data_IF_576982799210
#
_entry.id   IF_576982799210
#
_cell.length_a   1.000
_cell.length_b   1.000
_cell.length_c   1.000
_cell.angle_alpha   90.00
_cell.angle_beta   90.00
_cell.angle_gamma   90.00
#
_symmetry.space_group_name_H-M   'P 1'
#
loop_
_entity.id
_entity.type
_entity.pdbx_description
1 polymer ?
2 non-polymer ?
3 water ?
#
# COMPACT_ATOMS: atom_id res chain seq x y z
N UNK A 8 -15.27 25.71 -7.92
CA UNK A 8 -16.25 24.60 -7.76
C UNK A 8 -15.54 23.26 -7.97
N UNK A 9 -15.78 22.32 -7.05
CA UNK A 9 -15.27 20.95 -7.13
C UNK A 9 -15.65 20.27 -8.45
N UNK A 10 -16.89 20.45 -8.88
CA UNK A 10 -17.43 19.83 -10.09
C UNK A 10 -16.54 20.13 -11.30
N UNK A 11 -16.21 21.41 -11.50
CA UNK A 11 -15.35 21.85 -12.59
C UNK A 11 -13.95 21.23 -12.50
N UNK A 12 -13.41 21.17 -11.29
CA UNK A 12 -12.11 20.56 -11.00
C UNK A 12 -12.12 19.09 -11.43
N UNK A 13 -13.20 18.37 -11.12
CA UNK A 13 -13.32 16.95 -11.46
C UNK A 13 -13.37 16.74 -12.97
N UNK A 14 -14.20 17.54 -13.65
CA UNK A 14 -14.30 17.46 -15.13
C UNK A 14 -12.95 17.75 -15.80
N UNK A 15 -12.26 18.81 -15.34
CA UNK A 15 -10.95 19.18 -15.88
C UNK A 15 -9.92 18.06 -15.72
N UNK A 16 -9.94 17.41 -14.55
CA UNK A 16 -9.01 16.30 -14.32
C UNK A 16 -9.28 15.16 -15.30
N UNK A 17 -10.55 14.81 -15.46
CA UNK A 17 -10.94 13.74 -16.36
C UNK A 17 -10.43 14.07 -17.76
N UNK A 18 -10.58 15.33 -18.18
CA UNK A 18 -10.14 15.76 -19.53
C UNK A 18 -8.63 15.64 -19.63
N UNK A 19 -7.91 16.00 -18.57
CA UNK A 19 -6.46 15.94 -18.56
C UNK A 19 -5.97 14.48 -18.69
N UNK A 20 -6.63 13.54 -18.01
CA UNK A 20 -6.24 12.13 -18.14
C UNK A 20 -6.47 11.59 -19.56
N UNK A 21 -7.57 12.02 -20.18
CA UNK A 21 -7.80 11.68 -21.58
C UNK A 21 -6.65 12.16 -22.47
N UNK A 22 -6.22 13.40 -22.27
CA UNK A 22 -5.16 14.01 -23.07
C UNK A 22 -3.82 13.30 -22.87
N UNK A 23 -3.60 12.77 -21.66
CA UNK A 23 -2.35 12.01 -21.36
C UNK A 23 -2.14 10.78 -22.22
N UNK A 24 -3.23 10.26 -22.82
CA UNK A 24 -3.21 9.04 -23.60
C UNK A 24 -2.56 9.22 -25.00
N UNK A 25 -2.48 10.46 -25.48
CA UNK A 25 -1.91 10.70 -26.81
C UNK A 25 -0.39 10.80 -26.80
N UNK A 26 0.27 10.21 -27.82
CA UNK A 26 1.74 10.27 -27.89
C UNK A 26 2.24 11.66 -28.27
N UNK A 27 3.42 12.03 -27.76
CA UNK A 27 4.03 13.33 -28.08
C UNK A 27 4.96 13.19 -29.30
N UNK A 28 5.77 14.21 -29.58
CA UNK A 28 6.70 14.20 -30.73
C UNK A 28 7.75 13.07 -30.65
N UNK A 29 7.90 12.48 -29.46
CA UNK A 29 8.80 11.34 -29.27
C UNK A 29 8.07 10.00 -29.30
N UNK A 30 6.78 10.03 -29.63
CA UNK A 30 5.96 8.81 -29.67
C UNK A 30 5.57 8.25 -28.31
N UNK A 31 5.70 9.08 -27.27
CA UNK A 31 5.47 8.63 -25.88
C UNK A 31 4.23 9.30 -25.34
N UNK A 32 3.30 8.52 -24.79
CA UNK A 32 2.17 9.13 -24.05
C UNK A 32 2.68 9.72 -22.72
N UNK A 33 1.83 10.49 -22.05
CA UNK A 33 2.25 11.18 -20.84
C UNK A 33 2.56 10.23 -19.68
N UNK A 34 1.92 9.06 -19.67
CA UNK A 34 2.16 8.09 -18.59
C UNK A 34 3.59 7.56 -18.70
N UNK A 35 4.00 7.21 -19.92
CA UNK A 35 5.34 6.69 -20.14
C UNK A 35 6.40 7.74 -19.78
N UNK A 36 6.18 8.96 -20.25
CA UNK A 36 7.07 10.10 -20.02
C UNK A 36 7.21 10.43 -18.52
N UNK A 37 6.05 10.59 -17.86
CA UNK A 37 6.00 10.81 -16.42
C UNK A 37 6.65 9.68 -15.62
N UNK A 38 6.36 8.42 -15.96
CA UNK A 38 6.94 7.29 -15.22
C UNK A 38 8.45 7.32 -15.29
N UNK A 39 8.99 7.53 -16.49
CA UNK A 39 10.44 7.55 -16.64
C UNK A 39 11.04 8.69 -15.80
N UNK A 40 10.33 9.82 -15.72
CA UNK A 40 10.75 10.92 -14.84
C UNK A 40 10.79 10.53 -13.35
N UNK A 41 9.76 9.84 -12.88
CA UNK A 41 9.75 9.35 -11.50
C UNK A 41 10.87 8.33 -11.25
N UNK A 42 11.04 7.38 -12.20
CA UNK A 42 12.06 6.32 -12.13
C UNK A 42 13.45 6.92 -12.05
N UNK A 43 13.70 7.96 -12.84
CA UNK A 43 15.00 8.60 -12.90
C UNK A 43 15.31 9.26 -11.56
N UNK A 44 14.31 9.93 -10.99
CA UNK A 44 14.44 10.64 -9.70
C UNK A 44 14.69 9.66 -8.55
N UNK A 45 14.02 8.50 -8.61
CA UNK A 45 14.26 7.39 -7.70
C UNK A 45 15.60 6.63 -8.02
N UNK A 46 16.04 6.58 -9.27
CA UNK A 46 17.38 6.03 -9.59
C UNK A 46 18.44 6.97 -8.96
N UNK A 47 18.07 8.25 -8.83
CA UNK A 47 18.89 9.33 -8.25
C UNK A 47 18.95 9.36 -6.72
N UNK A 48 17.83 9.12 -6.01
CA UNK A 48 17.70 9.38 -4.52
C UNK A 48 18.60 8.70 -3.55
N UNK A 49 18.96 7.47 -3.83
CA UNK A 49 19.82 6.74 -2.96
C UNK A 49 21.22 7.31 -3.21
N UNK A 50 21.51 7.67 -4.47
CA UNK A 50 22.90 8.04 -4.82
C UNK A 50 23.42 9.32 -4.15
N UNK A 51 22.53 10.29 -3.90
CA UNK A 51 22.97 11.57 -3.30
C UNK A 51 22.74 11.62 -1.77
N UNK A 52 22.33 10.48 -1.21
CA UNK A 52 22.11 10.28 0.23
C UNK A 52 21.06 11.21 0.82
N UNK A 53 19.98 11.46 0.06
CA UNK A 53 18.94 12.40 0.45
C UNK A 53 18.13 11.82 1.55
N UNK A 54 17.83 10.50 1.38
CA UNK A 54 17.10 9.61 2.27
C UNK A 54 17.90 8.32 2.48
N UNK A 55 18.88 8.37 3.40
CA UNK A 55 19.63 7.17 3.73
C UNK A 55 18.75 5.99 4.15
N UNK A 56 19.29 4.79 3.98
CA UNK A 56 18.65 3.55 4.39
C UNK A 56 19.64 2.75 5.26
N UNK A 57 20.34 3.45 6.15
CA UNK A 57 21.37 2.83 7.02
C UNK A 57 20.86 1.64 7.85
N UNK A 58 19.66 1.77 8.42
CA UNK A 58 19.17 0.74 9.35
C UNK A 58 18.96 -0.58 8.63
N UNK A 59 18.30 -0.51 7.46
CA UNK A 59 18.08 -1.67 6.58
C UNK A 59 19.31 -2.39 6.07
N UNK A 60 20.43 -1.66 5.98
CA UNK A 60 21.72 -2.20 5.52
C UNK A 60 22.57 -2.89 6.60
N UNK A 61 22.21 -2.68 7.88
CA UNK A 61 22.99 -3.26 9.01
C UNK A 61 23.00 -4.77 8.89
N UNK A 62 24.16 -5.39 9.11
CA UNK A 62 24.37 -6.81 8.87
C UNK A 62 23.27 -7.70 9.46
N UNK A 63 22.84 -7.37 10.68
CA UNK A 63 21.76 -8.09 11.39
C UNK A 63 20.39 -8.03 10.69
N UNK A 64 20.19 -7.00 9.86
CA UNK A 64 18.89 -6.74 9.21
C UNK A 64 18.78 -7.24 7.77
N UNK A 65 19.91 -7.65 7.18
CA UNK A 65 19.97 -8.16 5.80
C UNK A 65 18.95 -9.29 5.55
N UNK A 66 18.86 -10.22 6.50
CA UNK A 66 17.92 -11.34 6.44
C UNK A 66 16.45 -10.91 6.59
N UNK A 67 16.20 -9.65 6.94
CA UNK A 67 14.81 -9.18 7.18
C UNK A 67 14.24 -8.46 5.95
N UNK A 68 15.04 -8.38 4.90
CA UNK A 68 14.60 -7.73 3.64
C UNK A 68 14.30 -8.77 2.58
N UNK A 69 13.10 -8.73 2.01
CA UNK A 69 12.74 -9.71 1.02
C UNK A 69 13.56 -9.53 -0.27
N UNK A 70 13.74 -8.27 -0.66
CA UNK A 70 14.48 -7.89 -1.87
C UNK A 70 15.63 -6.98 -1.47
N UNK A 71 16.83 -7.31 -1.94
CA UNK A 71 18.04 -6.55 -1.60
C UNK A 71 18.06 -5.08 -2.09
N UNK A 72 17.31 -4.80 -3.17
CA UNK A 72 17.21 -3.47 -3.75
C UNK A 72 16.05 -2.61 -3.15
N UNK A 73 15.28 -3.20 -2.25
CA UNK A 73 14.12 -2.51 -1.63
C UNK A 73 14.25 -2.34 -0.10
N UNK A 74 14.68 -1.14 0.32
CA UNK A 74 14.90 -0.81 1.73
C UNK A 74 14.09 0.39 2.24
N UNK A 75 13.75 0.39 3.54
CA UNK A 75 12.99 1.54 4.06
C UNK A 75 13.88 2.74 4.29
N UNK A 76 13.42 3.90 3.82
CA UNK A 76 14.12 5.15 4.13
C UNK A 76 14.17 5.32 5.63
N UNK A 77 15.32 5.73 6.19
CA UNK A 77 15.39 5.89 7.63
C UNK A 77 14.38 6.93 8.14
N UNK A 78 14.21 8.03 7.41
CA UNK A 78 13.40 9.16 7.88
C UNK A 78 11.92 8.81 8.10
N UNK A 79 11.40 7.85 7.33
CA UNK A 79 10.01 7.47 7.46
C UNK A 79 9.77 6.02 7.88
N UNK A 80 10.82 5.31 8.32
CA UNK A 80 10.68 3.89 8.60
C UNK A 80 9.85 3.69 9.87
N UNK A 81 9.16 2.57 9.92
CA UNK A 81 8.35 2.23 11.07
C UNK A 81 9.23 1.55 12.12
N UNK A 82 9.32 2.18 13.29
CA UNK A 82 10.20 1.68 14.37
C UNK A 82 9.40 0.84 15.35
N UNK A 83 9.92 -0.34 15.66
CA UNK A 83 9.24 -1.26 16.54
C UNK A 83 9.78 -1.17 17.98
N UNK A 84 8.96 -0.68 18.90
CA UNK A 84 9.37 -0.58 20.31
C UNK A 84 8.83 -1.71 21.20
N UNK A 85 7.94 -2.55 20.66
CA UNK A 85 7.37 -3.67 21.44
C UNK A 85 8.38 -4.82 21.58
N UNK A 86 8.79 -5.10 22.82
CA UNK A 86 9.70 -6.21 23.11
C UNK A 86 8.98 -7.54 23.13
N UNK A 87 9.62 -8.54 22.53
CA UNK A 87 9.16 -9.93 22.55
C UNK A 87 10.33 -10.81 22.99
N UNK A 88 10.05 -12.04 23.45
CA UNK A 88 11.15 -12.92 23.86
C UNK A 88 12.07 -13.27 22.67
N UNK A 89 11.50 -13.37 21.48
CA UNK A 89 12.21 -13.78 20.28
C UNK A 89 12.94 -12.63 19.57
N UNK A 90 12.36 -11.44 19.58
CA UNK A 90 12.88 -10.31 18.80
C UNK A 90 12.70 -8.96 19.51
N UNK A 91 13.81 -8.23 19.61
CA UNK A 91 13.89 -6.93 20.27
C UNK A 91 14.25 -5.78 19.33
N UNK A 92 14.72 -6.12 18.13
CA UNK A 92 15.17 -5.13 17.13
C UNK A 92 14.02 -4.21 16.80
N UNK A 93 14.32 -2.93 16.58
CA UNK A 93 13.27 -1.99 16.16
C UNK A 93 12.97 -2.02 14.67
N UNK A 94 13.62 -2.93 13.92
CA UNK A 94 13.58 -2.91 12.45
C UNK A 94 12.50 -3.76 11.80
N UNK A 95 11.82 -3.12 10.86
CA UNK A 95 10.95 -3.80 9.88
C UNK A 95 11.07 -3.06 8.55
N UNK A 96 11.00 -3.82 7.45
CA UNK A 96 11.01 -3.21 6.15
C UNK A 96 9.59 -2.64 5.89
N UNK A 97 9.37 -1.41 6.36
CA UNK A 97 8.06 -0.72 6.32
C UNK A 97 8.27 0.79 6.47
N UNK A 98 7.43 1.58 5.81
CA UNK A 98 7.50 3.04 5.94
C UNK A 98 6.11 3.60 6.14
N UNK A 99 6.03 4.71 6.87
CA UNK A 99 4.78 5.47 6.94
C UNK A 99 4.61 6.29 5.69
N UNK A 100 3.36 6.35 5.24
CA UNK A 100 2.95 7.28 4.15
C UNK A 100 1.85 8.18 4.69
N UNK A 101 2.00 9.50 4.51
CA UNK A 101 1.04 10.46 5.07
C UNK A 101 -0.26 10.43 4.28
N UNK A 102 -1.36 10.71 4.96
CA UNK A 102 -2.67 10.80 4.29
C UNK A 102 -3.10 12.25 4.15
N UNK A 103 -4.40 12.46 3.98
CA UNK A 103 -4.95 13.83 3.90
C UNK A 103 -4.68 14.66 5.17
N UNK A 104 -4.73 14.04 6.35
CA UNK A 104 -4.51 14.82 7.57
C UNK A 104 -3.69 14.08 8.61
N UNK A 105 -3.59 12.76 8.46
CA UNK A 105 -2.81 11.91 9.38
C UNK A 105 -1.42 11.56 8.86
N UNK A 106 -0.36 11.88 9.63
CA UNK A 106 0.99 11.54 9.11
C UNK A 106 1.27 10.02 9.05
N UNK A 107 0.49 9.23 9.77
CA UNK A 107 0.69 7.80 9.77
C UNK A 107 -0.54 7.14 9.18
N UNK A 108 -1.03 7.67 8.06
CA UNK A 108 -2.28 7.13 7.50
C UNK A 108 -2.09 5.71 6.95
N UNK A 109 -0.94 5.45 6.36
CA UNK A 109 -0.59 4.15 5.84
C UNK A 109 0.74 3.65 6.40
N UNK A 110 0.83 2.34 6.60
CA UNK A 110 2.12 1.66 6.70
C UNK A 110 2.23 0.82 5.42
N UNK A 111 3.24 1.13 4.62
CA UNK A 111 3.57 0.36 3.41
C UNK A 111 4.69 -0.58 3.73
N UNK A 112 4.45 -1.89 3.60
CA UNK A 112 5.45 -2.87 4.02
C UNK A 112 5.56 -3.99 3.01
N UNK A 113 6.65 -4.73 3.07
CA UNK A 113 6.84 -5.90 2.23
C UNK A 113 5.98 -7.04 2.75
N UNK A 114 5.78 -8.06 1.91
CA UNK A 114 5.16 -9.30 2.37
C UNK A 114 6.14 -9.93 3.38
N UNK A 115 5.67 -10.23 4.60
CA UNK A 115 6.66 -10.72 5.60
C UNK A 115 7.33 -12.04 5.18
N UNK A 116 8.56 -12.24 5.67
CA UNK A 116 9.32 -13.45 5.45
C UNK A 116 9.01 -14.38 6.63
N UNK A 117 9.42 -15.65 6.54
CA UNK A 117 9.19 -16.59 7.65
C UNK A 117 9.74 -16.04 8.96
N UNK A 118 10.91 -15.41 8.89
CA UNK A 118 11.55 -14.82 10.07
C UNK A 118 11.07 -13.41 10.49
N UNK A 119 10.25 -12.77 9.66
CA UNK A 119 9.75 -11.43 10.02
C UNK A 119 8.24 -11.38 10.26
N UNK A 120 7.55 -12.52 10.19
CA UNK A 120 6.13 -12.57 10.60
C UNK A 120 5.98 -12.01 12.03
N UNK A 121 6.91 -12.36 12.93
CA UNK A 121 6.89 -11.79 14.27
C UNK A 121 6.90 -10.26 14.29
N UNK A 122 7.73 -9.66 13.42
CA UNK A 122 7.87 -8.21 13.31
C UNK A 122 6.62 -7.57 12.70
N UNK A 123 6.02 -8.26 11.72
CA UNK A 123 4.75 -7.83 11.18
C UNK A 123 3.70 -7.70 12.31
N UNK A 124 3.56 -8.72 13.14
CA UNK A 124 2.58 -8.64 14.23
C UNK A 124 2.93 -7.60 15.29
N UNK A 125 4.22 -7.49 15.61
CA UNK A 125 4.67 -6.43 16.52
C UNK A 125 4.27 -5.05 15.99
N UNK A 126 4.42 -4.86 14.68
CA UNK A 126 3.99 -3.61 14.07
C UNK A 126 2.47 -3.37 14.17
N UNK A 127 1.68 -4.37 13.75
CA UNK A 127 0.22 -4.29 13.79
C UNK A 127 -0.22 -3.97 15.22
N UNK A 128 0.37 -4.66 16.20
CA UNK A 128 -0.02 -4.44 17.60
C UNK A 128 0.33 -3.03 18.11
N UNK A 129 1.59 -2.63 17.96
CA UNK A 129 2.06 -1.34 18.49
C UNK A 129 1.28 -0.16 17.92
N UNK A 130 1.00 -0.21 16.61
CA UNK A 130 0.43 0.94 15.92
C UNK A 130 -1.10 0.92 15.87
N UNK A 131 -1.72 0.01 16.65
CA UNK A 131 -3.17 -0.06 16.81
C UNK A 131 -3.89 -0.29 15.47
N UNK A 132 -3.22 -0.99 14.58
CA UNK A 132 -3.77 -1.23 13.22
C UNK A 132 -4.98 -2.17 13.34
N UNK A 133 -6.02 -1.88 12.55
CA UNK A 133 -7.25 -2.67 12.41
C UNK A 133 -7.36 -3.25 11.01
N UNK A 134 -6.88 -2.50 10.02
CA UNK A 134 -7.06 -2.87 8.60
C UNK A 134 -5.73 -3.33 7.99
N UNK A 135 -5.79 -4.47 7.31
CA UNK A 135 -4.66 -4.94 6.49
C UNK A 135 -5.18 -5.13 5.07
N UNK A 136 -4.47 -4.55 4.13
CA UNK A 136 -4.78 -4.76 2.69
C UNK A 136 -3.59 -5.51 2.10
N UNK A 137 -3.82 -6.71 1.60
CA UNK A 137 -2.77 -7.52 0.98
C UNK A 137 -3.08 -7.61 -0.49
N UNK A 138 -2.15 -7.18 -1.34
CA UNK A 138 -2.46 -7.13 -2.77
C UNK A 138 -1.61 -8.08 -3.66
N UNK A 139 -1.07 -9.13 -3.05
CA UNK A 139 -0.37 -10.19 -3.80
C UNK A 139 -0.94 -11.54 -3.37
N UNK A 140 -0.67 -12.57 -4.15
CA UNK A 140 -0.94 -13.94 -3.71
C UNK A 140 0.27 -14.43 -2.97
N UNK A 141 0.10 -15.50 -2.19
CA UNK A 141 1.21 -16.11 -1.45
C UNK A 141 2.27 -16.60 -2.46
N UNK A 142 1.81 -17.18 -3.56
CA UNK A 142 2.67 -17.62 -4.65
C UNK A 142 2.20 -16.96 -5.92
N UNK A 143 3.14 -16.42 -6.69
CA UNK A 143 2.83 -15.84 -8.00
C UNK A 143 3.90 -16.31 -8.97
N UNK A 144 3.46 -16.78 -10.13
CA UNK A 144 4.36 -17.23 -11.20
C UNK A 144 5.40 -18.24 -10.74
N UNK A 145 4.98 -19.12 -9.83
CA UNK A 145 5.85 -20.18 -9.31
C UNK A 145 6.82 -19.75 -8.22
N UNK A 146 6.68 -18.51 -7.74
CA UNK A 146 7.62 -17.97 -6.73
C UNK A 146 6.86 -17.57 -5.49
N UNK A 147 7.44 -17.84 -4.33
CA UNK A 147 6.80 -17.37 -3.10
C UNK A 147 6.97 -15.87 -2.95
N UNK A 148 5.84 -15.19 -2.74
CA UNK A 148 5.82 -13.72 -2.68
C UNK A 148 5.56 -13.17 -1.29
N UNK A 149 4.96 -13.97 -0.42
CA UNK A 149 4.59 -13.50 0.92
C UNK A 149 4.33 -14.72 1.79
N UNK A 150 4.76 -14.67 3.05
CA UNK A 150 4.43 -15.73 4.01
C UNK A 150 2.94 -15.64 4.34
N UNK A 151 2.27 -16.77 4.41
CA UNK A 151 0.90 -16.79 4.93
C UNK A 151 0.92 -16.62 6.45
N UNK A 152 0.40 -15.48 6.90
CA UNK A 152 0.38 -15.15 8.32
C UNK A 152 -1.00 -15.30 8.97
N UNK A 153 -1.99 -15.75 8.18
CA UNK A 153 -3.34 -16.00 8.67
C UNK A 153 -3.67 -17.50 8.59
N UNK A 154 -4.48 -18.02 9.56
CA UNK A 154 -4.95 -19.40 9.41
C UNK A 154 -5.92 -19.51 8.25
N UNK A 155 -5.84 -20.62 7.52
CA UNK A 155 -6.81 -20.91 6.47
C UNK A 155 -8.18 -21.00 7.11
N UNK A 156 -9.21 -20.52 6.42
CA UNK A 156 -10.54 -20.47 7.04
C UNK A 156 -11.05 -21.87 7.39
N UNK A 157 -11.47 -22.04 8.66
CA UNK A 157 -11.90 -23.32 9.18
C UNK A 157 -10.84 -23.98 10.06
N UNK A 158 -9.60 -23.48 9.98
CA UNK A 158 -8.48 -24.06 10.74
C UNK A 158 -8.29 -23.36 12.06
N UNK A 159 -7.62 -24.06 12.98
CA UNK A 159 -7.39 -23.58 14.32
C UNK A 159 -6.40 -22.41 14.32
N UNK A 160 -6.39 -21.62 15.41
CA UNK A 160 -5.46 -20.50 15.49
C UNK A 160 -3.98 -20.87 15.27
N UNK A 161 -3.20 -19.94 14.73
CA UNK A 161 -1.76 -20.14 14.53
C UNK A 161 -0.99 -19.28 15.53
N UNK A 162 0.10 -19.84 16.07
CA UNK A 162 0.97 -19.15 17.02
C UNK A 162 2.27 -18.66 16.37
N UNK A 163 2.48 -17.35 16.48
CA UNK A 163 3.78 -16.73 16.21
C UNK A 163 4.10 -16.00 17.53
N UNK A 164 4.46 -16.77 18.57
CA UNK A 164 4.58 -16.25 19.95
C UNK A 164 5.30 -14.90 20.03
N UNK A 165 4.80 -13.94 20.86
CA UNK A 165 3.68 -13.99 21.82
C UNK A 165 2.29 -13.76 21.22
N UNK A 166 2.19 -13.86 19.89
CA UNK A 166 0.93 -13.61 19.19
C UNK A 166 0.22 -14.89 18.77
N UNK A 167 -1.08 -14.87 18.99
CA UNK A 167 -2.00 -15.88 18.51
C UNK A 167 -2.99 -15.19 17.55
N UNK A 168 -3.09 -15.77 16.35
CA UNK A 168 -3.96 -15.27 15.29
C UNK A 168 -5.05 -16.27 14.92
N UNK A 169 -6.30 -15.81 14.96
CA UNK A 169 -7.44 -16.62 14.59
C UNK A 169 -8.12 -16.11 13.31
N UNK A 170 -8.66 -17.01 12.50
CA UNK A 170 -9.50 -16.59 11.38
C UNK A 170 -10.93 -16.86 11.80
N UNK A 171 -11.67 -15.79 12.14
CA UNK A 171 -13.05 -15.86 12.62
C UNK A 171 -14.09 -15.98 11.49
N UNK A 172 -13.81 -15.32 10.38
CA UNK A 172 -14.72 -15.32 9.24
C UNK A 172 -13.97 -15.02 7.96
N UNK A 173 -14.53 -15.49 6.85
CA UNK A 173 -14.03 -15.14 5.53
C UNK A 173 -15.23 -14.92 4.62
N UNK A 174 -15.18 -13.80 3.93
CA UNK A 174 -16.18 -13.43 2.93
C UNK A 174 -15.50 -13.29 1.55
N UNK A 175 -16.15 -13.81 0.52
CA UNK A 175 -15.62 -13.74 -0.84
C UNK A 175 -16.38 -12.67 -1.61
N UNK A 176 -15.65 -11.73 -2.21
CA UNK A 176 -16.20 -10.73 -3.12
C UNK A 176 -15.52 -10.91 -4.47
N UNK A 177 -15.93 -10.16 -5.48
CA UNK A 177 -15.26 -10.26 -6.77
C UNK A 177 -13.83 -9.76 -6.63
N UNK A 178 -12.87 -10.66 -6.90
CA UNK A 178 -11.41 -10.40 -6.97
C UNK A 178 -10.70 -10.28 -5.62
N UNK A 179 -11.47 -10.37 -4.53
CA UNK A 179 -10.83 -10.25 -3.18
C UNK A 179 -11.62 -10.94 -2.07
N UNK A 180 -10.93 -11.20 -0.96
CA UNK A 180 -11.54 -11.80 0.22
C UNK A 180 -11.48 -10.79 1.36
N UNK A 181 -12.43 -10.89 2.28
CA UNK A 181 -12.36 -10.14 3.53
C UNK A 181 -12.27 -11.17 4.65
N UNK A 182 -11.14 -11.17 5.36
CA UNK A 182 -10.98 -12.09 6.48
C UNK A 182 -11.05 -11.31 7.78
N UNK A 183 -11.87 -11.79 8.71
CA UNK A 183 -12.00 -11.19 10.04
C UNK A 183 -11.07 -12.02 10.91
N UNK A 184 -10.05 -11.35 11.45
CA UNK A 184 -9.02 -12.02 12.24
C UNK A 184 -9.10 -11.55 13.67
N UNK A 185 -8.72 -12.42 14.60
CA UNK A 185 -8.58 -12.00 15.99
C UNK A 185 -7.11 -12.07 16.33
N UNK A 186 -6.57 -10.95 16.81
CA UNK A 186 -5.19 -10.86 17.23
C UNK A 186 -5.15 -10.72 18.75
N UNK A 187 -4.50 -11.67 19.41
CA UNK A 187 -4.36 -11.61 20.86
C UNK A 187 -2.92 -11.57 21.36
N UNK A 188 -2.76 -10.79 22.43
CA UNK A 188 -1.49 -10.50 23.04
C UNK A 188 -1.82 -10.21 24.49
N UNK A 189 -1.24 -11.02 25.38
CA UNK A 189 -1.39 -10.90 26.84
C UNK A 189 -2.87 -11.00 27.24
N UNK A 190 -3.41 -10.01 27.95
CA UNK A 190 -4.84 -10.00 28.32
C UNK A 190 -5.75 -9.24 27.34
N UNK A 191 -5.21 -8.87 26.18
CA UNK A 191 -5.94 -8.03 25.23
C UNK A 191 -6.28 -8.74 23.91
N UNK A 192 -7.29 -8.24 23.22
CA UNK A 192 -7.59 -8.74 21.89
C UNK A 192 -7.98 -7.59 21.01
N UNK A 193 -7.73 -7.76 19.72
CA UNK A 193 -8.15 -6.80 18.73
C UNK A 193 -8.64 -7.58 17.54
N UNK A 194 -9.82 -7.17 17.06
CA UNK A 194 -10.40 -7.70 15.85
C UNK A 194 -9.79 -6.93 14.68
N UNK A 195 -9.26 -7.67 13.71
CA UNK A 195 -8.66 -7.08 12.49
C UNK A 195 -9.43 -7.49 11.26
N UNK A 196 -9.34 -6.70 10.19
CA UNK A 196 -10.00 -7.06 8.91
C UNK A 196 -8.96 -7.00 7.82
N UNK A 197 -8.75 -8.15 7.18
CA UNK A 197 -7.76 -8.30 6.12
C UNK A 197 -8.48 -8.35 4.78
N UNK A 198 -8.16 -7.41 3.92
CA UNK A 198 -8.69 -7.37 2.53
C UNK A 198 -7.61 -7.92 1.63
N UNK A 199 -7.88 -9.10 1.07
CA UNK A 199 -6.86 -9.79 0.30
C UNK A 199 -7.27 -9.79 -1.17
N UNK A 200 -6.61 -8.94 -1.95
CA UNK A 200 -6.91 -8.78 -3.38
C UNK A 200 -6.02 -9.74 -4.17
N UNK A 201 -6.64 -10.66 -4.91
CA UNK A 201 -5.90 -11.80 -5.47
C UNK A 201 -5.74 -11.74 -7.00
N UNK A 202 -6.35 -10.73 -7.62
CA UNK A 202 -6.32 -10.63 -9.07
C UNK A 202 -5.56 -9.42 -9.63
N UNK A 203 -4.50 -9.03 -8.92
CA UNK A 203 -3.50 -8.05 -9.38
C UNK A 203 -2.12 -8.70 -9.50
N UNK A 204 -1.68 -9.01 -10.73
CA UNK A 204 -0.36 -9.67 -10.89
C UNK A 204 0.82 -8.71 -10.65
N UNK A 205 1.94 -9.26 -10.18
CA UNK A 205 3.15 -8.47 -9.85
C UNK A 205 3.69 -7.75 -11.08
N UNK A 206 4.08 -6.48 -10.90
CA UNK A 206 4.60 -5.63 -12.02
C UNK A 206 3.61 -5.55 -13.21
N UNK A 207 2.32 -5.68 -12.89
CA UNK A 207 1.27 -5.68 -13.90
C UNK A 207 0.07 -4.91 -13.34
N UNK A 208 -1.02 -4.92 -14.11
CA UNK A 208 -2.30 -4.35 -13.72
C UNK A 208 -3.35 -5.44 -13.94
N UNK A 209 -4.48 -5.39 -13.18
CA UNK A 209 -5.59 -6.27 -13.46
C UNK A 209 -6.27 -5.79 -14.73
N UNK A 210 -7.06 -6.68 -15.36
CA UNK A 210 -7.77 -6.35 -16.59
C UNK A 210 -8.71 -5.16 -16.41
N UNK A 211 -9.44 -5.14 -15.29
CA UNK A 211 -10.27 -4.00 -14.92
C UNK A 211 -10.02 -3.57 -13.48
N UNK A 212 -10.28 -2.29 -13.18
CA UNK A 212 -10.18 -1.77 -11.77
C UNK A 212 -11.49 -1.47 -10.96
N UNK A 213 -12.67 -1.84 -11.48
CA UNK A 213 -13.95 -1.80 -10.71
C UNK A 213 -13.79 -2.43 -9.31
N UNK A 214 -13.22 -3.64 -9.27
CA UNK A 214 -13.12 -4.37 -7.99
C UNK A 214 -12.06 -3.77 -7.05
N UNK A 215 -11.03 -3.12 -7.61
CA UNK A 215 -10.05 -2.38 -6.74
C UNK A 215 -10.81 -1.28 -5.98
N UNK A 216 -11.61 -0.51 -6.73
CA UNK A 216 -12.42 0.56 -6.12
C UNK A 216 -13.44 0.00 -5.15
N UNK A 217 -14.09 -1.12 -5.49
CA UNK A 217 -15.07 -1.76 -4.59
C UNK A 217 -14.39 -2.13 -3.29
N UNK A 218 -13.20 -2.70 -3.38
CA UNK A 218 -12.45 -3.10 -2.18
C UNK A 218 -12.08 -1.92 -1.30
N UNK A 219 -11.55 -0.88 -1.91
CA UNK A 219 -11.14 0.32 -1.15
C UNK A 219 -12.36 0.94 -0.45
N UNK A 220 -13.46 1.06 -1.18
CA UNK A 220 -14.71 1.58 -0.59
C UNK A 220 -15.20 0.75 0.59
N UNK A 221 -15.18 -0.58 0.46
CA UNK A 221 -15.68 -1.42 1.54
C UNK A 221 -14.72 -1.36 2.74
N UNK A 222 -13.41 -1.40 2.47
CA UNK A 222 -12.44 -1.26 3.54
C UNK A 222 -12.67 0.04 4.33
N UNK A 223 -13.00 1.11 3.62
CA UNK A 223 -13.23 2.40 4.27
C UNK A 223 -14.54 2.48 5.07
N UNK A 224 -15.42 1.49 4.90
CA UNK A 224 -16.59 1.35 5.81
C UNK A 224 -16.19 0.73 7.16
N UNK A 225 -15.10 -0.03 7.15
CA UNK A 225 -14.54 -0.62 8.36
C UNK A 225 -13.70 0.37 9.14
N UNK A 226 -12.96 1.21 8.41
CA UNK A 226 -12.23 2.33 9.04
C UNK A 226 -12.16 3.47 8.05
N UNK A 227 -12.94 4.51 8.31
CA UNK A 227 -13.04 5.62 7.35
C UNK A 227 -11.97 6.67 7.50
N UNK A 228 -11.32 6.68 8.66
CA UNK A 228 -10.44 7.76 9.05
C UNK A 228 -8.97 7.36 9.05
N UNK A 229 -8.13 8.33 9.38
CA UNK A 229 -6.67 8.19 9.37
C UNK A 229 -6.05 8.23 10.76
N UNK A 230 -6.85 7.94 11.79
CA UNK A 230 -6.37 8.11 13.17
C UNK A 230 -5.35 7.04 13.57
N UNK A 231 -5.44 5.86 12.93
CA UNK A 231 -4.44 4.79 13.07
C UNK A 231 -4.12 4.35 11.64
N UNK A 232 -2.91 3.81 11.42
CA UNK A 232 -2.55 3.47 10.05
C UNK A 232 -3.35 2.28 9.57
N UNK A 233 -3.60 2.23 8.27
CA UNK A 233 -4.00 0.99 7.64
C UNK A 233 -2.73 0.38 7.06
N UNK A 234 -2.59 -0.93 7.17
CA UNK A 234 -1.38 -1.60 6.71
C UNK A 234 -1.62 -2.10 5.31
N UNK A 235 -0.79 -1.67 4.37
CA UNK A 235 -0.91 -2.10 2.96
C UNK A 235 0.38 -2.80 2.57
N UNK A 236 0.27 -4.02 2.05
CA UNK A 236 1.43 -4.74 1.58
C UNK A 236 1.12 -5.59 0.37
N UNK A 237 2.15 -5.76 -0.46
CA UNK A 237 2.13 -6.66 -1.62
C UNK A 237 3.27 -7.61 -1.29
N UNK A 238 4.18 -7.80 -2.24
CA UNK A 238 5.38 -8.59 -2.02
C UNK A 238 6.55 -7.69 -1.60
N UNK A 239 6.86 -6.71 -2.44
CA UNK A 239 7.90 -5.73 -2.12
C UNK A 239 7.38 -4.57 -1.25
N UNK A 240 6.07 -4.30 -1.31
CA UNK A 240 5.53 -3.14 -0.62
C UNK A 240 5.75 -1.83 -1.33
N UNK A 241 5.78 -1.88 -2.67
CA UNK A 241 6.11 -0.70 -3.49
C UNK A 241 5.07 -0.43 -4.58
N UNK A 242 4.87 -1.37 -5.50
CA UNK A 242 4.13 -1.08 -6.75
C UNK A 242 2.62 -1.09 -6.55
N UNK A 243 2.09 -2.27 -6.32
CA UNK A 243 0.63 -2.39 -6.05
C UNK A 243 0.28 -1.67 -4.77
N UNK A 244 1.16 -1.75 -3.76
CA UNK A 244 0.95 -1.05 -2.49
C UNK A 244 0.85 0.46 -2.72
N UNK A 245 1.77 1.03 -3.49
CA UNK A 245 1.78 2.47 -3.72
C UNK A 245 0.55 2.91 -4.53
N UNK A 246 0.17 2.08 -5.51
CA UNK A 246 -1.05 2.39 -6.32
C UNK A 246 -2.29 2.46 -5.42
N UNK A 247 -2.45 1.48 -4.53
CA UNK A 247 -3.58 1.48 -3.62
C UNK A 247 -3.58 2.73 -2.75
N UNK A 248 -2.40 3.05 -2.20
CA UNK A 248 -2.26 4.22 -1.37
C UNK A 248 -2.69 5.51 -2.10
N UNK A 249 -2.19 5.67 -3.33
CA UNK A 249 -2.49 6.87 -4.11
C UNK A 249 -3.99 6.98 -4.44
N UNK A 250 -4.62 5.86 -4.73
CA UNK A 250 -6.08 5.87 -5.05
C UNK A 250 -6.90 6.19 -3.78
N UNK A 251 -6.55 5.53 -2.67
CA UNK A 251 -7.26 5.75 -1.41
C UNK A 251 -7.11 7.19 -0.92
N UNK A 252 -5.88 7.74 -0.98
CA UNK A 252 -5.64 9.12 -0.61
C UNK A 252 -6.54 10.07 -1.43
N UNK A 253 -6.55 9.85 -2.74
CA UNK A 253 -7.29 10.74 -3.63
C UNK A 253 -8.78 10.64 -3.33
N UNK A 254 -9.26 9.42 -3.11
CA UNK A 254 -10.68 9.23 -2.80
C UNK A 254 -11.05 9.95 -1.49
N UNK A 255 -10.19 9.86 -0.50
CA UNK A 255 -10.42 10.56 0.76
C UNK A 255 -10.45 12.08 0.58
N UNK A 256 -9.58 12.59 -0.29
CA UNK A 256 -9.61 14.01 -0.62
C UNK A 256 -10.95 14.36 -1.30
N UNK A 257 -11.36 13.51 -2.26
CA UNK A 257 -12.65 13.70 -2.95
C UNK A 257 -13.85 13.72 -1.97
N UNK A 258 -13.87 12.77 -1.04
CA UNK A 258 -14.98 12.70 -0.07
C UNK A 258 -15.05 13.95 0.80
N UNK A 259 -13.89 14.53 1.11
CA UNK A 259 -13.80 15.75 1.90
C UNK A 259 -14.12 17.02 1.11
N UNK A 260 -14.27 16.87 -0.22
CA UNK A 260 -14.53 17.99 -1.13
C UNK A 260 -13.32 18.89 -1.27
N UNK A 261 -12.13 18.28 -1.20
CA UNK A 261 -10.87 18.99 -1.16
C UNK A 261 -9.92 18.69 -2.33
N UNK A 262 -10.45 18.26 -3.47
CA UNK A 262 -9.60 18.16 -4.67
C UNK A 262 -9.13 19.56 -5.08
N UNK A 263 -7.81 19.80 -5.13
CA UNK A 263 -7.31 21.14 -5.44
C UNK A 263 -7.41 21.45 -6.93
N UNK A 264 -7.44 22.74 -7.27
CA UNK A 264 -7.37 23.16 -8.68
C UNK A 264 -6.10 22.59 -9.28
N UNK A 265 -6.20 22.13 -10.53
CA UNK A 265 -5.08 21.52 -11.29
C UNK A 265 -4.44 20.38 -10.52
N UNK A 266 -5.30 19.53 -9.96
CA UNK A 266 -4.89 18.37 -9.18
C UNK A 266 -3.89 17.56 -9.97
N UNK A 267 -2.77 17.20 -9.32
CA UNK A 267 -1.64 16.66 -10.06
C UNK A 267 -1.16 15.36 -9.43
N UNK A 268 -1.50 14.27 -10.07
CA UNK A 268 -1.19 12.93 -9.58
C UNK A 268 0.32 12.60 -9.69
N UNK A 269 1.00 13.13 -10.71
CA UNK A 269 2.46 13.06 -10.81
C UNK A 269 3.08 13.55 -9.49
N UNK A 270 2.64 14.72 -9.02
CA UNK A 270 3.19 15.29 -7.80
C UNK A 270 2.88 14.44 -6.56
N UNK A 271 1.66 13.89 -6.51
CA UNK A 271 1.26 12.99 -5.45
C UNK A 271 2.21 11.77 -5.39
N UNK A 272 2.45 11.16 -6.55
CA UNK A 272 3.27 9.97 -6.61
C UNK A 272 4.76 10.31 -6.39
N UNK A 273 5.20 11.46 -6.88
CA UNK A 273 6.57 11.94 -6.62
C UNK A 273 6.73 12.09 -5.11
N UNK A 274 5.75 12.70 -4.41
CA UNK A 274 5.83 12.78 -2.91
C UNK A 274 5.81 11.44 -2.22
N UNK A 275 4.93 10.54 -2.66
CA UNK A 275 4.87 9.20 -2.08
C UNK A 275 6.22 8.45 -2.21
N UNK A 276 6.94 8.71 -3.29
CA UNK A 276 8.25 8.08 -3.59
C UNK A 276 9.38 8.65 -2.74
N UNK A 277 9.13 9.78 -2.08
CA UNK A 277 10.10 10.26 -1.05
C UNK A 277 9.81 9.61 0.33
N UNK A 278 8.74 8.82 0.42
CA UNK A 278 8.28 8.23 1.68
C UNK A 278 8.45 6.73 1.78
N UNK A 279 8.13 6.06 0.67
CA UNK A 279 8.38 4.65 0.50
C UNK A 279 9.05 4.52 -0.87
N UNK A 280 10.24 3.92 -0.89
CA UNK A 280 10.97 3.72 -2.14
C UNK A 280 10.15 3.06 -3.29
N UNK A 281 10.24 3.68 -4.49
CA UNK A 281 9.60 3.19 -5.74
C UNK A 281 8.09 2.95 -5.65
N UNK A 282 7.42 3.68 -4.76
CA UNK A 282 5.94 3.63 -4.68
C UNK A 282 5.33 3.85 -6.08
N UNK A 283 4.48 2.91 -6.53
CA UNK A 283 3.99 2.82 -7.94
C UNK A 283 5.18 2.47 -8.86
N UNK A 284 5.30 1.17 -9.16
CA UNK A 284 6.54 0.61 -9.72
C UNK A 284 6.66 0.53 -11.24
N UNK A 285 5.54 0.64 -11.95
CA UNK A 285 5.54 0.52 -13.41
C UNK A 285 4.73 1.60 -14.06
N UNK A 286 4.99 1.83 -15.35
CA UNK A 286 4.21 2.78 -16.13
C UNK A 286 2.72 2.37 -16.20
N UNK A 287 2.45 1.06 -16.25
CA UNK A 287 1.07 0.56 -16.30
C UNK A 287 0.35 0.83 -14.97
N UNK A 288 1.05 0.67 -13.86
CA UNK A 288 0.47 0.99 -12.52
C UNK A 288 0.24 2.49 -12.40
N UNK A 289 1.17 3.27 -12.94
CA UNK A 289 1.06 4.73 -12.95
C UNK A 289 -0.16 5.19 -13.75
N UNK A 290 -0.34 4.60 -14.93
CA UNK A 290 -1.55 4.83 -15.75
C UNK A 290 -2.82 4.38 -15.03
N UNK A 291 -2.76 3.20 -14.39
CA UNK A 291 -3.94 2.65 -13.70
C UNK A 291 -4.39 3.64 -12.59
N UNK A 292 -3.44 4.21 -11.83
CA UNK A 292 -3.85 5.17 -10.82
C UNK A 292 -4.60 6.34 -11.45
N UNK A 293 -4.10 6.87 -12.57
CA UNK A 293 -4.80 7.95 -13.28
C UNK A 293 -6.20 7.54 -13.78
N UNK A 294 -6.27 6.37 -14.39
CA UNK A 294 -7.56 5.90 -14.94
C UNK A 294 -8.59 5.58 -13.85
N UNK A 295 -8.12 5.00 -12.74
CA UNK A 295 -8.99 4.72 -11.61
C UNK A 295 -9.53 5.97 -10.96
N UNK A 296 -8.66 6.98 -10.79
CA UNK A 296 -9.07 8.25 -10.24
C UNK A 296 -10.08 8.92 -11.18
N UNK A 297 -9.80 8.92 -12.48
CA UNK A 297 -10.75 9.48 -13.45
C UNK A 297 -12.12 8.82 -13.33
N UNK A 298 -12.14 7.50 -13.18
CA UNK A 298 -13.42 6.78 -12.98
C UNK A 298 -14.12 7.19 -11.69
N UNK A 299 -13.36 7.30 -10.59
CA UNK A 299 -13.96 7.82 -9.34
C UNK A 299 -14.64 9.16 -9.54
N UNK A 300 -13.98 10.05 -10.26
CA UNK A 300 -14.49 11.38 -10.47
C UNK A 300 -15.73 11.30 -11.39
N UNK A 301 -15.67 10.47 -12.43
CA UNK A 301 -16.84 10.26 -13.34
C UNK A 301 -18.05 9.79 -12.53
N UNK A 302 -17.82 8.83 -11.64
CA UNK A 302 -18.89 8.30 -10.79
C UNK A 302 -19.40 9.33 -9.78
N UNK A 303 -18.51 10.15 -9.21
CA UNK A 303 -18.94 11.23 -8.29
C UNK A 303 -19.89 12.21 -9.00
N UNK A 304 -19.54 12.56 -10.23
CA UNK A 304 -20.37 13.49 -11.01
C UNK A 304 -21.76 12.96 -11.27
N UNK A 305 -21.91 11.63 -11.30
CA UNK A 305 -23.24 11.01 -11.50
C UNK A 305 -24.17 11.28 -10.34
N UNK A 306 -23.63 11.67 -9.20
CA UNK A 306 -24.47 11.88 -8.03
C UNK A 306 -24.99 13.31 -7.91
N UNK A 307 -24.54 14.21 -8.78
CA UNK A 307 -24.98 15.60 -8.78
C UNK A 307 -26.08 15.88 -9.78
X LIG B 1 4.49 -4.81 -4.75
X LIG B 1 5.67 -3.91 -4.93
X LIG B 1 3.73 -4.40 -3.52
X LIG B 1 4.96 -6.24 -4.60
X LIG B 1 3.58 -4.71 -5.96
#
# INVERSE_FOLDING_TARGET
>A
GSHMASMEQVEILRKFIQRVQAMKSPDHNGEDNFARDFMRLRRLSTKYRTEKIYPTATGEKEENVKKNRYKDILPFDHSRVKLTLKTPSQDSDYINANFIKGVYGPKAYVATQGPLANTVIDFWRMIWEYNVVIIVMACREFEMGRKKCERYWPLYGEDPITFAPFKISCEDEQARTDYFIRTLLLEFQNESRRLYQFHYVNWPDHDVPSSFDSILDMISLMRKYQEHEDVPICIHXSAGCGRTGAICAIDYTWNLLKAGKIPEEFNVFNLIQEMRTQRHSAVQTKEQYELVHRAIAQLFEKQLQLY
>B hetero
1 PO4 P O1 O2 O3 O4
#
